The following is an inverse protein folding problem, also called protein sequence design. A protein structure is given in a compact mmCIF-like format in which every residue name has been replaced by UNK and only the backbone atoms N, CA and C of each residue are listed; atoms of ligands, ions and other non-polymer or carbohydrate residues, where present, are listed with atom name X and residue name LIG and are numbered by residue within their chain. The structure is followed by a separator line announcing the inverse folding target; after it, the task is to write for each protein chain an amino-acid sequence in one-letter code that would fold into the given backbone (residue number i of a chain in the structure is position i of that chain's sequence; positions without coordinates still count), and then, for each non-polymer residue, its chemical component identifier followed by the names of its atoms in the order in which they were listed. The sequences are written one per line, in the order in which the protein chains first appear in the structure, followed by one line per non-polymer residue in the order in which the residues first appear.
data_IF_244626222450
#
_entry.id   IF_244626222450
#
_cell.length_a   1.000
_cell.length_b   1.000
_cell.length_c   1.000
_cell.angle_alpha   90.00
_cell.angle_beta   90.00
_cell.angle_gamma   90.00
#
_symmetry.space_group_name_H-M   'P 1'
#
loop_
_entity.id
_entity.type
_entity.pdbx_description
1 polymer ?
#
# COMPACT_ATOMS: atom_id res chain seq x y z
N UNK A 1 34.29 -16.13 51.78
CA UNK A 1 34.06 -16.25 51.02
C UNK A 1 32.48 -15.63 50.56
N UNK A 2 32.16 -14.46 49.84
CA UNK A 2 31.10 -13.91 49.63
C UNK A 2 30.53 -14.81 48.17
N UNK A 3 29.26 -15.32 48.89
CA UNK A 3 28.62 -16.07 47.25
C UNK A 3 27.69 -14.24 46.20
N UNK A 4 28.85 -14.61 45.19
CA UNK A 4 27.61 -13.57 43.90
C UNK A 4 27.23 -14.52 42.95
N UNK A 5 25.61 -14.08 43.19
CA UNK A 5 24.46 -15.00 42.27
C UNK A 5 24.90 -13.63 40.83
N UNK A 6 25.60 -14.32 40.49
CA UNK A 6 25.45 -14.02 38.57
C UNK A 6 24.26 -14.24 37.75
N UNK A 7 23.97 -12.92 37.04
CA UNK A 7 22.20 -13.42 36.27
C UNK A 7 22.60 -12.88 34.88
N UNK A 8 22.10 -14.04 33.65
CA UNK A 8 22.51 -13.81 32.29
C UNK A 8 21.08 -13.46 31.57
N UNK A 9 20.65 -12.94 30.71
CA UNK A 9 19.74 -12.31 29.65
C UNK A 9 19.01 -12.92 29.05
N UNK A 10 17.53 -12.81 28.66
CA UNK A 10 16.17 -13.21 27.54
C UNK A 10 15.23 -12.79 27.69
N UNK A 11 14.91 -11.98 26.14
CA UNK A 11 13.53 -11.54 26.53
C UNK A 11 11.99 -12.06 26.45
N UNK A 12 10.81 -11.19 26.95
CA UNK A 12 9.44 -11.47 27.13
C UNK A 12 8.47 -10.68 25.67
N UNK A 13 7.03 -11.38 25.55
CA UNK A 13 5.80 -10.47 26.08
C UNK A 13 4.74 -11.57 25.75
N UNK A 14 3.06 -12.03 25.66
CA UNK A 14 2.61 -11.73 27.08
C UNK A 14 1.07 -12.61 27.37
N UNK A 15 0.61 -13.00 28.35
CA UNK A 15 -1.11 -12.89 28.90
C UNK A 15 -0.66 -14.27 30.12
N UNK A 16 -2.01 -13.54 30.59
CA UNK A 16 -2.03 -13.82 32.08
C UNK A 16 -3.07 -14.85 32.73
N UNK A 17 -3.10 -15.21 34.50
CA UNK A 17 -3.86 -15.18 34.91
C UNK A 17 -3.57 -15.48 36.65
N UNK A 18 -4.17 -14.56 37.84
CA UNK A 18 -4.40 -14.97 38.80
C UNK A 18 -3.33 -14.30 40.03
N UNK A 19 -3.66 -13.47 41.28
CA UNK A 19 -3.03 -13.10 42.43
C UNK A 19 -3.89 -12.12 43.16
N UNK A 20 -3.66 -12.54 44.65
CA UNK A 20 -4.22 -11.65 46.03
C UNK A 20 -3.97 -10.44 46.01
N UNK A 21 -3.63 -9.51 46.62
CA UNK A 21 -3.22 -7.74 47.28
C UNK A 21 -2.04 -8.27 47.98
N UNK A 22 -1.01 -7.43 48.01
CA UNK A 22 -0.01 -7.25 48.92
C UNK A 22 -0.05 -5.71 49.72
N UNK A 23 0.09 -5.58 50.78
CA UNK A 23 -0.08 -4.58 51.71
C UNK A 23 1.37 -3.81 51.77
N UNK A 24 1.18 -2.66 51.63
CA UNK A 24 2.43 -1.45 51.83
C UNK A 24 3.25 -1.19 52.78
N UNK A 25 2.76 -1.74 53.83
CA UNK A 25 3.82 -3.01 54.88
C UNK A 25 4.36 -4.31 54.92
N UNK A 26 3.96 -4.74 53.82
CA UNK A 26 4.41 -6.06 52.91
C UNK A 26 5.82 -5.49 51.72
N UNK A 27 5.08 -4.65 51.08
CA UNK A 27 6.11 -4.54 50.64
C UNK A 27 7.52 -3.54 50.86
N UNK A 28 7.23 -2.43 51.47
CA UNK A 28 8.30 -2.29 52.52
C UNK A 28 9.54 -3.01 52.88
N UNK A 29 9.21 -4.11 53.59
CA UNK A 29 9.79 -5.49 54.04
C UNK A 29 10.89 -6.00 53.52
N UNK A 30 10.17 -5.91 51.99
CA UNK A 30 10.66 -6.43 50.94
C UNK A 30 11.93 -5.79 50.26
N UNK A 31 11.30 -4.27 50.38
CA UNK A 31 12.74 -3.41 49.61
C UNK A 31 13.96 -3.30 50.56
N UNK A 32 13.71 -3.59 52.08
CA UNK A 32 14.91 -3.60 53.06
C UNK A 32 15.36 -4.75 53.44
N UNK A 33 14.51 -5.57 52.76
CA UNK A 33 15.50 -6.99 52.46
C UNK A 33 16.22 -7.33 51.39
N UNK A 34 15.68 -7.12 50.46
CA UNK A 34 16.76 -7.26 48.82
C UNK A 34 17.59 -6.05 48.85
N UNK A 35 17.56 -4.97 49.29
CA UNK A 35 18.75 -4.20 49.15
C UNK A 35 18.08 -2.98 48.25
N UNK A 36 18.27 -1.69 48.53
CA UNK A 36 18.02 -0.47 47.86
C UNK A 36 18.29 -0.14 46.64
N UNK A 37 19.29 -1.69 46.21
CA UNK A 37 20.18 -1.30 44.40
C UNK A 37 19.47 -2.21 43.57
N UNK A 38 18.23 -3.59 44.61
CA UNK A 38 17.32 -4.14 43.70
C UNK A 38 15.66 -3.65 43.26
N UNK A 39 15.50 -2.45 43.99
CA UNK A 39 14.21 -2.02 44.71
C UNK A 39 13.64 -2.01 43.60
N UNK A 40 12.84 -2.82 42.38
CA UNK A 40 11.84 -2.31 41.17
C UNK A 40 11.02 -3.59 41.74
N UNK A 41 10.03 -3.75 42.80
CA UNK A 41 8.85 -4.75 43.38
C UNK A 41 7.75 -4.15 42.36
N UNK A 42 7.18 -5.45 41.39
CA UNK A 42 5.82 -4.97 40.80
C UNK A 42 5.32 -6.38 41.53
N UNK A 43 3.85 -5.97 42.01
CA UNK A 43 3.17 -6.44 42.72
C UNK A 43 2.00 -6.61 41.11
N UNK A 44 1.63 -8.13 41.20
CA UNK A 44 1.02 -8.17 39.92
C UNK A 44 -0.85 -8.75 40.36
N UNK A 45 -1.59 -7.61 39.96
CA UNK A 45 -3.16 -7.94 40.40
C UNK A 45 -3.50 -8.52 39.44
N UNK A 46 -5.11 -8.75 40.00
CA UNK A 46 -5.93 -9.29 38.03
C UNK A 46 -5.79 -8.93 37.18
N UNK A 47 -6.02 -7.17 36.79
CA UNK A 47 -5.59 -6.54 35.70
C UNK A 47 -4.14 -5.73 35.27
N UNK A 48 -3.44 -6.78 35.78
CA UNK A 48 -1.75 -6.32 35.43
C UNK A 48 -0.95 -5.80 37.06
N UNK A 49 0.03 -4.78 36.56
CA UNK A 49 0.83 -4.23 37.88
C UNK A 49 0.10 -3.65 38.75
N UNK A 50 -0.68 -4.03 39.61
CA UNK A 50 -1.56 -3.36 40.59
C UNK A 50 -0.52 -2.29 41.60
N UNK A 51 0.89 -2.76 42.35
CA UNK A 51 1.96 -2.11 42.23
C UNK A 51 3.02 -1.87 42.03
N UNK A 52 3.69 -0.87 41.67
CA UNK A 52 5.11 -0.73 41.36
C UNK A 52 5.56 -0.01 42.53
N UNK A 53 6.61 -0.27 43.77
CA UNK A 53 7.30 0.46 44.32
C UNK A 53 8.69 0.68 44.34
N UNK A 54 9.27 2.12 43.61
CA UNK A 54 10.70 2.40 43.45
C UNK A 54 11.83 2.82 44.68
N UNK A 55 12.79 1.87 44.36
CA UNK A 55 14.01 2.54 45.52
C UNK A 55 14.68 3.95 44.77
N UNK A 56 14.49 4.49 43.52
CA UNK A 56 15.02 5.37 42.83
C UNK A 56 14.65 5.86 41.92
N UNK A 57 15.18 6.96 41.47
CA UNK A 57 14.37 8.23 40.40
C UNK A 57 14.69 7.70 38.73
N UNK A 58 15.76 7.31 38.80
CA UNK A 58 15.90 6.76 37.55
C UNK A 58 15.40 5.34 37.45
N UNK A 59 15.11 4.92 36.16
CA UNK A 59 14.36 3.26 35.85
C UNK A 59 15.98 3.13 35.19
N UNK A 60 16.29 1.82 35.70
CA UNK A 60 17.39 1.29 35.20
C UNK A 60 17.79 0.99 34.00
N UNK A 61 18.19 1.26 32.93
CA UNK A 61 18.83 0.87 31.67
C UNK A 61 18.54 -0.75 31.79
N UNK A 62 17.89 -1.41 31.18
CA UNK A 62 17.85 -3.02 31.72
C UNK A 62 17.42 -3.79 30.66
N UNK A 63 19.09 -4.99 30.25
CA UNK A 63 19.17 -6.03 29.47
C UNK A 63 19.20 -7.12 30.45
N UNK A 64 19.95 -7.43 31.69
CA UNK A 64 19.73 -8.04 32.30
C UNK A 64 19.25 -8.52 33.36
N UNK A 65 17.81 -8.15 34.10
CA UNK A 65 16.99 -8.77 35.37
C UNK A 65 16.03 -9.65 35.40
N UNK A 66 16.15 -10.91 35.95
CA UNK A 66 15.39 -12.02 35.92
C UNK A 66 14.05 -11.87 36.30
N UNK A 67 12.71 -11.55 36.30
CA UNK A 67 11.22 -11.74 36.63
C UNK A 67 10.94 -12.53 37.75
N UNK A 68 10.62 -12.19 38.99
CA UNK A 68 10.27 -13.03 40.15
C UNK A 68 8.54 -13.04 39.62
N UNK A 69 7.82 -14.43 39.28
CA UNK A 69 6.33 -14.74 39.42
C UNK A 69 6.20 -15.48 41.08
N UNK A 70 5.22 -14.11 41.06
CA UNK A 70 4.56 -14.24 42.52
C UNK A 70 3.10 -14.80 42.49
N UNK A 71 3.06 -15.91 43.62
CA UNK A 71 2.01 -16.76 43.11
C UNK A 71 1.11 -16.99 45.00
N UNK A 72 0.27 -16.18 44.95
CA UNK A 72 0.09 -15.36 46.53
C UNK A 72 1.10 -15.05 47.32
N UNK A 73 1.49 -16.07 48.49
CA UNK A 73 2.69 -15.41 49.39
C UNK A 73 4.19 -16.31 48.98
N UNK A 74 4.24 -16.65 47.61
CA UNK A 74 5.30 -17.72 46.88
C UNK A 74 5.58 -16.80 45.66
N UNK A 75 6.37 -17.39 45.58
CA UNK A 75 7.44 -16.89 44.52
C UNK A 75 8.15 -18.62 43.65
N UNK A 76 8.02 -18.45 42.41
CA UNK A 76 8.77 -19.88 41.94
C UNK A 76 9.87 -19.37 41.12
N UNK A 77 10.70 -20.56 41.72
CA UNK A 77 12.02 -20.44 41.18
C UNK A 77 12.74 -21.51 40.86
N UNK A 78 13.67 -21.53 39.95
CA UNK A 78 14.53 -22.37 39.57
C UNK A 78 15.95 -23.01 40.30
N UNK A 79 16.37 -23.66 40.93
CA UNK A 79 17.32 -23.42 41.79
C UNK A 79 18.64 -24.70 41.45
N UNK A 80 19.92 -24.40 41.29
CA UNK A 80 20.72 -25.51 41.13
C UNK A 80 21.55 -25.75 42.51
N UNK A 81 21.94 -27.39 42.15
CA UNK A 81 22.60 -27.88 43.32
C UNK A 81 23.97 -27.96 43.44
N UNK A 82 25.15 -27.51 44.34
CA UNK A 82 26.33 -27.65 43.87
C UNK A 82 27.26 -29.14 43.51
N UNK A 83 26.61 -30.20 44.38
CA UNK A 83 27.15 -31.09 43.80
C UNK A 83 26.47 -32.23 43.49
N UNK A 84 25.49 -32.40 42.41
CA UNK A 84 24.83 -33.13 42.10
C UNK A 84 23.58 -33.93 42.03
N UNK A 85 23.47 -33.46 43.74
CA UNK A 85 22.33 -33.79 44.39
C UNK A 85 21.50 -32.82 44.64
N UNK A 86 20.23 -32.93 43.64
CA UNK A 86 19.02 -32.14 43.54
C UNK A 86 18.41 -32.58 44.72
N UNK A 87 18.18 -33.51 45.00
CA UNK A 87 17.01 -34.28 46.09
C UNK A 87 17.41 -34.07 47.18
N UNK A 88 18.94 -33.59 47.99
CA UNK A 88 19.56 -32.82 49.27
C UNK A 88 19.33 -31.68 49.11
N UNK A 89 19.43 -31.09 47.84
CA UNK A 89 18.90 -29.16 47.95
C UNK A 89 17.30 -29.10 48.09
N UNK A 90 16.39 -30.30 46.94
CA UNK A 90 14.86 -30.25 47.51
C UNK A 90 14.59 -30.74 48.75
N UNK A 91 15.27 -31.19 49.62
CA UNK A 91 15.17 -31.25 50.80
C UNK A 91 14.76 -30.48 51.69
N UNK A 92 15.69 -29.71 51.19
CA UNK A 92 16.27 -28.13 51.93
C UNK A 92 15.55 -27.20 51.71
N UNK A 93 14.84 -26.93 50.74
CA UNK A 93 13.79 -26.08 50.04
C UNK A 93 12.67 -26.76 50.37
N UNK A 94 12.42 -28.08 51.03
CA UNK A 94 10.59 -28.58 51.67
C UNK A 94 10.57 -27.85 52.77
N UNK A 95 12.11 -27.79 53.90
CA UNK A 95 12.38 -27.45 54.96
C UNK A 95 11.78 -26.17 55.13
N UNK A 96 12.38 -25.28 53.91
CA UNK A 96 11.48 -23.75 53.59
C UNK A 96 10.27 -23.61 52.97
N UNK A 97 9.75 -25.01 52.88
CA UNK A 97 8.21 -24.47 52.66
C UNK A 97 7.81 -24.73 51.56
N UNK A 98 8.66 -25.34 50.12
CA UNK A 98 8.99 -25.07 48.81
C UNK A 98 7.96 -26.38 48.20
N UNK A 99 6.96 -25.70 47.63
CA UNK A 99 6.16 -27.21 46.94
C UNK A 99 7.00 -27.38 45.69
N UNK A 100 7.60 -28.56 45.26
CA UNK A 100 8.19 -28.56 43.95
C UNK A 100 8.92 -29.76 43.57
N UNK A 101 9.58 -29.93 42.39
CA UNK A 101 10.51 -30.98 42.42
C UNK A 101 12.23 -30.94 41.63
N UNK A 102 12.49 -32.14 41.89
CA UNK A 102 14.35 -32.15 41.15
C UNK A 102 14.08 -33.25 40.09
N UNK A 103 15.26 -32.55 39.10
CA UNK A 103 15.24 -33.66 38.15
C UNK A 103 16.74 -33.25 38.02
N UNK A 104 17.40 -34.42 38.63
CA UNK A 104 19.26 -34.16 38.50
C UNK A 104 19.73 -32.94 39.60
N UNK A 105 20.38 -32.02 38.81
CA UNK A 105 20.71 -30.83 39.62
C UNK A 105 19.90 -29.82 39.81
N UNK A 106 18.76 -30.09 38.90
CA UNK A 106 17.72 -28.69 38.87
C UNK A 106 16.66 -29.18 40.11
N UNK A 107 16.28 -28.29 40.89
CA UNK A 107 14.95 -27.92 41.30
C UNK A 107 14.64 -26.90 41.32
N UNK A 108 13.05 -26.94 40.58
CA UNK A 108 12.18 -26.19 40.37
C UNK A 108 10.59 -25.79 41.41
N UNK A 109 10.28 -25.10 41.77
CA UNK A 109 8.87 -24.64 42.56
C UNK A 109 8.89 -23.71 43.24
N UNK A 110 7.85 -23.60 44.04
CA UNK A 110 7.34 -22.70 44.57
C UNK A 110 7.68 -22.23 45.91
N UNK A 111 8.51 -21.28 46.24
CA UNK A 111 8.77 -21.10 47.70
C UNK A 111 8.01 -19.67 47.93
N UNK A 112 7.50 -19.56 49.74
CA UNK A 112 7.14 -18.60 50.65
C UNK A 112 8.21 -17.35 50.51
N UNK A 113 7.41 -16.10 49.67
CA UNK A 113 8.10 -15.26 49.75
C UNK A 113 9.09 -14.29 51.12
N UNK A 114 8.50 -14.71 52.29
CA UNK A 114 8.30 -14.22 53.77
C UNK A 114 10.17 -15.17 54.19
N UNK A 115 10.86 -16.23 53.32
CA UNK A 115 11.75 -17.36 52.78
C UNK A 115 12.46 -16.96 52.41
N UNK A 116 12.62 -16.00 50.96
CA UNK A 116 13.17 -15.72 50.22
C UNK A 116 14.93 -15.93 50.39
N UNK A 117 14.91 -14.60 51.26
CA UNK A 117 16.35 -14.07 52.38
C UNK A 117 16.80 -15.25 53.25
N UNK A 118 16.41 -16.34 53.67
CA UNK A 118 16.57 -18.00 53.86
C UNK A 118 17.63 -18.87 53.02
N UNK A 119 17.20 -18.38 51.58
CA UNK A 119 17.96 -19.13 50.57
C UNK A 119 19.37 -19.35 50.38
N UNK A 120 19.88 -18.01 50.20
CA UNK A 120 21.37 -17.64 50.48
C UNK A 120 21.92 -18.16 51.85
N UNK A 121 21.47 -18.94 52.94
CA UNK A 121 21.81 -19.99 53.70
C UNK A 121 22.30 -21.58 53.73
N UNK A 122 21.01 -21.82 52.36
CA UNK A 122 21.38 -22.63 52.18
C UNK A 122 22.80 -23.25 51.69
N UNK A 123 23.30 -24.58 52.45
CA UNK A 123 25.05 -25.02 51.85
C UNK A 123 24.66 -25.58 50.60
N UNK A 124 24.00 -26.33 49.96
CA UNK A 124 23.71 -26.77 49.05
C UNK A 124 23.09 -26.38 47.67
N UNK A 125 22.92 -24.79 47.97
CA UNK A 125 22.77 -23.80 46.78
C UNK A 125 23.91 -23.60 46.09
N UNK A 126 23.80 -23.84 44.81
CA UNK A 126 24.80 -22.84 44.27
C UNK A 126 24.26 -21.83 43.46
N UNK A 127 22.87 -21.77 42.89
CA UNK A 127 22.35 -20.62 42.42
C UNK A 127 20.68 -20.78 42.63
N UNK A 128 20.19 -19.32 42.49
CA UNK A 128 18.28 -19.36 42.24
C UNK A 128 18.46 -18.93 41.22
N UNK A 129 17.04 -18.57 40.48
CA UNK A 129 16.91 -17.75 39.69
C UNK A 129 15.07 -17.91 39.52
N UNK A 130 14.38 -16.91 39.02
CA UNK A 130 12.84 -17.31 38.98
C UNK A 130 12.49 -18.20 37.25
N UNK A 131 11.49 -18.69 37.27
CA UNK A 131 10.48 -18.99 35.75
C UNK A 131 8.57 -18.68 35.37
N UNK A 132 9.16 -18.93 34.06
CA UNK A 132 7.97 -18.86 33.20
C UNK A 132 7.59 -20.45 32.96
N UNK A 133 5.91 -19.91 32.59
CA UNK A 133 5.50 -21.36 32.16
C UNK A 133 4.37 -21.00 31.15
N UNK A 134 4.17 -21.41 30.08
CA UNK A 134 3.23 -21.28 28.81
C UNK A 134 2.02 -22.00 29.20
N UNK A 135 0.83 -21.65 29.06
CA UNK A 135 -0.51 -22.76 28.87
C UNK A 135 -0.91 -22.84 27.44
N UNK A 136 -1.70 -24.23 27.04
CA UNK A 136 -2.53 -24.42 26.62
C UNK A 136 -3.83 -25.02 27.07
N UNK A 137 -4.46 -24.74 26.25
CA UNK A 137 -6.07 -25.42 26.00
C UNK A 137 -7.45 -24.46 26.69
N UNK A 138 -8.16 -23.83 26.16
CA UNK A 138 -9.34 -23.27 26.28
C UNK A 138 -10.30 -23.51 25.51
N UNK A 139 -11.92 -24.14 25.48
CA UNK A 139 -12.69 -23.07 24.80
C UNK A 139 -14.06 -23.70 26.19
N UNK A 140 -15.17 -22.30 25.76
CA UNK A 140 -16.03 -21.48 25.20
C UNK A 140 -16.17 -20.23 25.41
N UNK A 141 -16.69 -18.86 24.90
CA UNK A 141 -17.24 -17.62 25.03
C UNK A 141 -18.81 -18.16 25.50
N UNK A 142 -19.20 -16.51 25.69
CA UNK A 142 -19.31 -15.69 25.26
C UNK A 142 -19.83 -14.08 26.04
N UNK A 143 -19.67 -13.12 25.58
CA UNK A 143 -19.96 -11.63 25.28
C UNK A 143 -20.24 -10.60 26.06
N UNK A 144 -19.07 -9.65 26.60
CA UNK A 144 -19.19 -8.08 26.42
C UNK A 144 -20.05 -7.34 27.33
N UNK A 145 -19.44 -6.03 27.67
CA UNK A 145 -18.76 -4.72 26.55
C UNK A 145 -17.88 -4.35 27.54
N UNK A 146 -16.74 -3.91 26.77
CA UNK A 146 -15.69 -3.18 27.03
C UNK A 146 -16.21 -1.13 27.03
N UNK A 147 -15.27 -0.75 27.54
CA UNK A 147 -14.83 0.48 27.06
C UNK A 147 -13.28 0.89 27.71
N UNK A 148 -12.76 1.90 26.96
CA UNK A 148 -10.91 2.02 26.33
C UNK A 148 -10.66 3.06 27.09
N UNK A 149 -9.29 2.97 27.66
CA UNK A 149 -8.11 3.96 27.67
C UNK A 149 -6.35 3.23 26.77
N UNK A 150 -6.07 4.10 26.43
CA UNK A 150 -5.57 4.22 25.06
C UNK A 150 -3.83 3.50 25.25
N UNK A 151 -3.61 2.86 23.81
CA UNK A 151 -2.32 2.46 23.68
C UNK A 151 -0.96 3.19 23.19
N UNK A 152 0.30 3.15 23.89
CA UNK A 152 1.03 3.68 23.34
C UNK A 152 1.50 2.25 21.98
N UNK A 153 1.21 2.75 20.64
CA UNK A 153 1.36 2.15 19.01
C UNK A 153 2.26 1.11 19.19
N UNK A 154 2.52 0.15 19.48
CA UNK A 154 3.74 -0.81 17.79
C UNK A 154 3.12 -0.02 16.78
N UNK A 155 3.69 0.92 16.03
CA UNK A 155 3.71 1.18 14.23
C UNK A 155 3.37 0.64 13.65
N UNK A 156 2.34 -0.01 13.13
CA UNK A 156 1.83 -0.90 12.31
C UNK A 156 2.37 -0.67 11.14
N UNK A 157 3.18 -1.87 10.17
CA UNK A 157 4.44 -1.67 9.15
C UNK A 157 2.75 -1.30 7.93
N UNK A 158 3.23 -0.54 7.09
CA UNK A 158 1.80 -0.31 6.22
C UNK A 158 2.55 -1.08 4.38
N UNK A 159 2.43 -1.60 4.07
CA UNK A 159 2.96 -2.58 2.88
C UNK A 159 2.37 -2.07 1.87
N UNK A 160 3.08 -0.94 0.90
CA UNK A 160 2.54 -0.52 -0.30
C UNK A 160 2.84 -1.05 -1.56
N UNK A 161 2.12 -1.79 -2.56
CA UNK A 161 2.27 -1.81 -3.65
C UNK A 161 1.58 -0.87 -4.94
N UNK A 162 2.33 -0.46 -5.21
CA UNK A 162 2.16 0.95 -6.15
C UNK A 162 2.38 0.68 -7.86
N UNK A 163 1.69 1.21 -8.65
CA UNK A 163 1.84 0.27 -10.20
C UNK A 163 2.66 2.21 -10.30
N UNK A 164 3.44 2.14 -10.97
CA UNK A 164 4.14 3.35 -12.04
C UNK A 164 3.75 4.93 -11.71
N UNK A 165 2.06 4.39 -12.67
CA UNK A 165 1.11 5.20 -12.92
C UNK A 165 -0.52 5.12 -12.23
N UNK A 166 -0.52 5.63 -11.79
CA UNK A 166 -2.26 5.65 -11.83
C UNK A 166 -3.38 5.43 -12.44
N UNK A 167 -2.98 5.87 -13.43
CA UNK A 167 -4.13 6.05 -14.85
C UNK A 167 -3.52 6.04 -15.87
N UNK A 168 -3.17 4.71 -17.16
CA UNK A 168 -2.94 5.01 -18.30
C UNK A 168 -3.87 5.09 -19.63
N UNK A 169 -4.04 5.88 -20.36
CA UNK A 169 -4.57 5.62 -21.80
C UNK A 169 -4.61 4.69 -22.82
N UNK A 170 -5.61 3.88 -22.93
CA UNK A 170 -5.03 2.24 -23.87
C UNK A 170 -6.12 2.43 -25.10
N UNK A 171 -5.25 2.13 -26.17
CA UNK A 171 -5.86 2.00 -27.59
C UNK A 171 -6.73 0.26 -27.48
N UNK A 172 -7.93 0.00 -28.00
CA UNK A 172 -7.75 -1.68 -28.31
C UNK A 172 -7.11 -2.29 -29.26
N UNK A 173 -6.53 -3.64 -28.81
CA UNK A 173 -5.56 -4.54 -29.48
C UNK A 173 -4.27 -3.84 -29.02
N UNK A 174 -4.05 -3.09 -28.21
CA UNK A 174 -2.40 -2.59 -28.03
C UNK A 174 -1.58 -3.26 -26.60
N UNK A 175 -0.94 -3.48 -26.53
CA UNK A 175 -0.23 -3.61 -25.13
C UNK A 175 -0.16 -2.82 -24.13
N UNK A 176 -0.41 -3.49 -22.99
CA UNK A 176 -0.36 -2.26 -21.93
C UNK A 176 0.82 -2.55 -21.20
N UNK A 177 1.57 -1.83 -20.64
CA UNK A 177 3.01 -2.18 -19.54
C UNK A 177 3.25 -1.12 -18.78
N UNK A 178 3.59 -1.54 -17.19
CA UNK A 178 3.46 -0.67 -16.42
C UNK A 178 4.31 -1.39 -15.04
N UNK A 179 5.20 -0.62 -14.26
CA UNK A 179 5.39 -1.10 -13.22
C UNK A 179 5.32 -1.83 -11.96
N UNK A 180 5.75 -2.23 -11.30
CA UNK A 180 5.01 -2.67 -10.13
C UNK A 180 5.70 -2.71 -8.67
N UNK A 181 5.61 -1.53 -7.84
CA UNK A 181 6.45 -1.15 -6.77
C UNK A 181 6.24 -1.67 -5.67
N UNK A 182 7.29 -2.15 -5.21
CA UNK A 182 7.02 -2.03 -3.53
C UNK A 182 7.27 -1.04 -2.25
N UNK A 183 7.17 -0.56 -1.43
CA UNK A 183 7.49 -0.13 0.25
C UNK A 183 6.64 0.15 1.04
N UNK A 184 7.15 0.88 1.94
CA UNK A 184 6.57 0.23 3.41
C UNK A 184 6.37 1.73 3.89
N UNK A 185 5.95 2.01 4.74
CA UNK A 185 5.21 2.83 5.85
C UNK A 185 5.83 2.14 7.43
N UNK A 186 6.48 2.52 8.39
CA UNK A 186 7.68 3.36 8.10
C UNK A 186 8.59 3.01 6.68
N UNK A 187 8.92 4.12 6.13
CA UNK A 187 9.97 3.88 4.79
C UNK A 187 11.28 2.49 5.23
N UNK A 188 11.60 2.09 4.29
CA UNK A 188 12.62 0.81 4.03
C UNK A 188 12.58 0.23 5.19
N UNK A 189 11.16 -0.40 6.28
CA UNK A 189 10.96 -1.45 7.06
C UNK A 189 11.29 -2.32 6.40
N UNK A 190 11.95 -3.74 6.79
CA UNK A 190 12.07 -4.54 6.75
C UNK A 190 11.20 -5.89 7.22
N UNK A 191 10.85 -6.91 6.12
CA UNK A 191 9.45 -8.11 6.66
C UNK A 191 10.32 -9.29 6.55
N UNK A 192 9.49 -10.25 6.59
CA UNK A 192 9.57 -11.61 5.80
C UNK A 192 9.08 -11.76 4.71
N UNK A 193 8.54 -10.80 3.84
CA UNK A 193 8.39 -11.10 2.66
C UNK A 193 6.83 -10.09 2.63
N UNK A 194 5.76 -10.08 1.13
CA UNK A 194 5.07 -9.79 1.24
C UNK A 194 4.09 -11.23 0.08
N UNK A 195 2.99 -11.24 0.05
CA UNK A 195 2.05 -11.95 -0.52
C UNK A 195 0.86 -11.11 -1.21
N UNK A 196 0.58 -10.84 -2.41
CA UNK A 196 -0.44 -10.43 -2.65
C UNK A 196 -1.23 -10.61 -4.24
N UNK A 197 -2.49 -10.01 -4.39
CA UNK A 197 -2.90 -10.90 -5.79
C UNK A 197 -2.98 -9.44 -6.61
N UNK A 198 -2.97 -9.54 -8.15
CA UNK A 198 -2.88 -8.46 -9.20
C UNK A 198 -4.32 -9.09 -9.60
N UNK A 199 -5.62 -8.59 -9.67
CA UNK A 199 -6.68 -8.67 -9.91
C UNK A 199 -6.93 -7.81 -11.24
N UNK A 200 -7.83 -8.29 -12.17
CA UNK A 200 -8.69 -7.41 -13.55
C UNK A 200 -9.68 -8.10 -14.01
N UNK A 201 -10.55 -7.74 -15.11
CA UNK A 201 -11.59 -7.38 -15.75
C UNK A 201 -11.17 -8.94 -16.71
N UNK A 202 -11.18 -9.88 -16.89
CA UNK A 202 -10.86 -10.85 -18.41
C UNK A 202 -11.66 -10.53 -19.10
N UNK A 203 -12.78 -9.55 -19.78
CA UNK A 203 -13.69 -9.06 -20.50
C UNK A 203 -13.09 -8.01 -21.30
N UNK A 204 -12.33 -7.81 -20.51
CA UNK A 204 -11.30 -5.85 -20.83
C UNK A 204 -9.96 -6.51 -21.53
N UNK A 205 -9.14 -7.06 -20.64
CA UNK A 205 -7.72 -6.89 -20.92
C UNK A 205 -7.44 -8.85 -20.76
N UNK A 206 -6.50 -8.90 -21.70
CA UNK A 206 -5.63 -10.55 -21.82
C UNK A 206 -4.91 -10.55 -20.93
N UNK A 207 -4.16 -11.51 -20.23
CA UNK A 207 -3.14 -11.92 -19.17
C UNK A 207 -2.70 -12.87 -19.46
N UNK A 208 -1.37 -13.12 -19.45
CA UNK A 208 -0.39 -14.77 -19.83
C UNK A 208 0.75 -14.65 -18.71
N UNK A 209 0.45 -15.60 -17.72
CA UNK A 209 1.36 -16.00 -16.54
C UNK A 209 2.78 -16.16 -16.64
N UNK A 210 2.98 -16.58 -17.95
CA UNK A 210 4.23 -16.49 -18.15
C UNK A 210 5.67 -15.56 -18.74
N UNK A 211 4.68 -14.56 -19.73
CA UNK A 211 4.76 -13.31 -20.68
C UNK A 211 4.38 -11.68 -19.90
N UNK A 212 3.29 -12.26 -19.05
CA UNK A 212 3.38 -11.01 -18.48
C UNK A 212 3.72 -10.58 -17.36
N UNK A 213 4.73 -10.95 -16.83
CA UNK A 213 5.68 -10.46 -16.06
C UNK A 213 7.28 -10.65 -16.37
N UNK A 214 7.74 -9.33 -16.50
CA UNK A 214 8.72 -9.45 -16.94
C UNK A 214 9.48 -8.81 -15.65
N UNK A 215 10.85 -8.63 -15.91
CA UNK A 215 11.46 -7.73 -15.05
C UNK A 215 11.27 -8.18 -13.43
N UNK A 216 11.26 -9.48 -13.19
CA UNK A 216 10.60 -9.80 -12.07
C UNK A 216 11.87 -9.86 -10.73
N UNK A 217 12.16 -8.84 -9.59
CA UNK A 217 12.44 -8.78 -8.74
C UNK A 217 12.92 -10.41 -8.53
N UNK A 218 14.12 -11.17 -8.07
CA UNK A 218 14.82 -12.35 -7.94
C UNK A 218 14.76 -13.06 -6.58
N UNK A 219 15.12 -11.86 -5.49
CA UNK A 219 15.62 -12.20 -4.01
C UNK A 219 13.84 -12.20 -3.64
N UNK A 220 14.28 -14.22 -2.76
CA UNK A 220 13.10 -13.61 -2.07
C UNK A 220 11.72 -14.54 -3.21
N UNK A 221 11.67 -14.22 -4.20
CA UNK A 221 10.60 -14.46 -5.28
C UNK A 221 10.01 -15.68 -5.71
N UNK A 222 9.26 -16.52 -5.10
CA UNK A 222 8.04 -17.14 -5.39
C UNK A 222 7.94 -17.68 -6.74
N UNK A 223 7.84 -18.60 -7.26
CA UNK A 223 6.81 -19.28 -8.49
C UNK A 223 6.06 -18.70 -8.91
N UNK A 224 5.66 -18.34 -10.25
CA UNK A 224 4.92 -17.49 -10.84
C UNK A 224 3.45 -18.87 -10.64
N UNK A 225 2.26 -17.79 -9.70
CA UNK A 225 0.95 -19.06 -10.02
C UNK A 225 0.15 -19.32 -11.17
N UNK A 226 -0.71 -20.15 -11.13
CA UNK A 226 -1.64 -19.97 -12.46
C UNK A 226 -2.64 -18.66 -12.13
N UNK A 227 -3.17 -18.18 -13.40
CA UNK A 227 -4.27 -17.34 -13.07
C UNK A 227 -5.26 -17.90 -12.78
N UNK A 228 -6.23 -17.91 -11.73
CA UNK A 228 -6.94 -17.99 -10.90
C UNK A 228 -8.33 -17.06 -11.29
N UNK A 229 -9.57 -17.98 -10.91
CA UNK A 229 -10.88 -16.91 -10.97
C UNK A 229 -10.86 -15.83 -9.52
N UNK A 230 -11.70 -14.74 -9.80
CA UNK A 230 -11.98 -13.71 -8.16
C UNK A 230 -12.95 -14.14 -8.42
N UNK A 231 -13.91 -14.72 -7.05
CA UNK A 231 -15.34 -14.55 -7.20
C UNK A 231 -16.05 -13.03 -7.08
N UNK A 232 -16.70 -13.11 -8.18
CA UNK A 232 -17.23 -11.66 -8.28
C UNK A 232 -18.46 -11.45 -7.46
N UNK A 233 -18.50 -12.08 -6.44
CA UNK A 233 -19.50 -12.12 -5.74
C UNK A 233 -19.16 -11.47 -3.99
N UNK A 234 -19.95 -10.44 -4.14
CA UNK A 234 -19.43 -9.45 -2.75
C UNK A 234 -17.89 -8.65 -2.99
N UNK A 235 -18.11 -8.66 -4.17
CA UNK A 235 -17.20 -8.05 -5.22
C UNK A 235 -15.85 -8.92 -4.84
N UNK A 236 -15.55 -10.05 -4.64
CA UNK A 236 -14.49 -11.04 -4.55
C UNK A 236 -13.33 -10.84 -3.53
N UNK A 237 -12.17 -10.84 -3.81
CA UNK A 237 -10.84 -10.85 -3.08
C UNK A 237 -10.54 -9.61 -3.22
N UNK A 238 -10.89 -8.60 -3.73
CA UNK A 238 -10.07 -7.15 -4.19
C UNK A 238 -11.51 -6.15 -3.48
N UNK A 239 -12.70 -6.46 -3.68
CA UNK A 239 -13.80 -5.69 -2.85
C UNK A 239 -14.10 -5.16 -4.34
N UNK A 240 -13.59 -5.75 -5.58
CA UNK A 240 -14.58 -4.98 -6.60
C UNK A 240 -15.21 -6.05 -8.16
N UNK A 241 -16.63 -6.13 -7.62
CA UNK A 241 -17.46 -6.66 -8.50
C UNK A 241 -16.79 -6.74 -10.06
N UNK A 242 -16.29 -6.19 -10.86
CA UNK A 242 -15.76 -5.99 -12.09
C UNK A 242 -15.08 -6.88 -12.41
N UNK A 243 -13.73 -7.49 -11.27
CA UNK A 243 -12.98 -8.64 -11.81
C UNK A 243 -13.19 -9.53 -11.50
N UNK A 244 -12.66 -10.45 -12.27
CA UNK A 244 -12.93 -12.28 -12.35
C UNK A 244 -12.03 -13.08 -12.32
N UNK A 245 -10.43 -12.25 -12.58
CA UNK A 245 -9.35 -13.01 -12.57
C UNK A 245 -8.57 -12.34 -11.45
N UNK A 246 -7.43 -13.38 -11.20
CA UNK A 246 -5.99 -13.16 -9.89
C UNK A 246 -5.13 -13.74 -10.60
N UNK A 247 -3.95 -13.52 -10.21
CA UNK A 247 -2.71 -14.01 -9.71
C UNK A 247 -2.08 -13.50 -8.58
N UNK A 248 -1.94 -14.68 -7.94
CA UNK A 248 -1.08 -14.22 -6.87
C UNK A 248 0.52 -14.47 -6.63
N UNK A 249 1.26 -13.43 -6.05
CA UNK A 249 2.56 -13.02 -6.73
C UNK A 249 2.92 -13.23 -4.87
N UNK A 250 3.81 -13.85 -4.70
CA UNK A 250 4.64 -13.86 -3.42
C UNK A 250 6.69 -13.77 -3.55
N UNK A 251 7.37 -12.83 -2.28
CA UNK A 251 8.17 -12.81 -1.96
C UNK A 251 8.56 -13.27 -0.66
N UNK A 252 9.31 -14.00 -0.06
CA UNK A 252 9.58 -14.59 0.98
C UNK A 252 10.88 -14.53 1.72
N UNK A 253 11.34 -14.49 2.85
CA UNK A 253 12.48 -13.89 3.62
C UNK A 253 12.17 -14.55 5.36
N UNK A 254 13.06 -15.96 5.18
CA UNK A 254 12.53 -16.19 6.68
C UNK A 254 13.51 -15.56 7.71
N UNK A 255 14.65 -14.72 7.23
CA UNK A 255 15.48 -13.90 8.00
C UNK A 255 14.95 -12.69 8.11
N UNK A 256 13.70 -12.04 7.52
CA UNK A 256 13.19 -11.14 7.68
C UNK A 256 13.97 -9.50 7.23
N UNK A 257 14.60 -9.76 6.04
CA UNK A 257 15.29 -8.97 5.87
C UNK A 257 14.60 -8.17 4.70
N UNK A 258 13.83 -9.02 3.66
CA UNK A 258 13.26 -8.49 2.76
C UNK A 258 12.51 -7.04 2.28
N UNK A 259 12.70 -6.25 1.65
CA UNK A 259 13.21 -6.61 0.34
C UNK A 259 15.17 -6.14 0.35
N UNK A 260 15.62 -5.74 1.48
CA UNK A 260 17.30 -5.38 2.10
C UNK A 260 17.40 -4.14 0.55
N UNK A 261 16.42 -3.56 0.10
CA UNK A 261 16.60 -2.60 -1.02
C UNK A 261 15.48 -1.11 -1.07
N UNK A 262 15.93 0.12 -1.00
CA UNK A 262 15.02 1.13 -1.20
C UNK A 262 14.40 0.93 -2.86
N UNK A 263 13.22 1.81 -2.58
CA UNK A 263 12.25 1.51 -3.94
C UNK A 263 12.28 0.71 -4.62
N UNK A 264 11.81 -0.71 -4.17
CA UNK A 264 11.62 -1.65 -5.03
C UNK A 264 10.58 -1.64 -6.21
N UNK A 265 11.02 -2.17 -7.50
CA UNK A 265 9.80 -2.40 -8.91
C UNK A 265 10.19 -4.60 -8.75
N UNK A 266 8.81 -4.77 -8.43
CA UNK A 266 8.39 -5.76 -7.88
C UNK A 266 8.92 -6.85 -9.40
N UNK A 267 8.46 -5.76 -10.92
CA UNK A 267 8.30 -6.28 -11.36
C UNK A 267 7.61 -5.70 -12.52
N UNK A 268 7.77 -6.01 -13.64
CA UNK A 268 6.88 -5.15 -15.07
C UNK A 268 5.40 -6.12 -15.39
N UNK A 269 4.41 -5.77 -15.34
CA UNK A 269 2.93 -6.02 -15.13
C UNK A 269 2.99 -5.56 -17.12
N UNK A 270 2.34 -7.04 -18.28
CA UNK A 270 2.38 -6.59 -19.41
C UNK A 270 0.14 -7.24 -19.66
N UNK A 271 -0.29 -6.63 -20.14
CA UNK A 271 -2.10 -6.92 -20.21
C UNK A 271 -1.50 -6.56 -22.08
N UNK A 272 -2.54 -7.28 -22.76
CA UNK A 272 -3.15 -6.92 -23.90
C UNK A 272 -4.87 -6.44 -24.01
N UNK A 273 -4.83 -5.08 -24.47
CA UNK A 273 -6.28 -4.48 -24.42
C UNK A 273 -7.14 -5.29 -25.81
N UNK A 274 -8.53 -5.85 -25.08
CA UNK A 274 -9.43 -6.84 -26.13
C UNK A 274 -9.71 -6.00 -27.25
N UNK A 275 -10.01 -6.48 -28.29
CA UNK A 275 -11.21 -5.51 -28.92
C UNK A 275 -12.16 -4.96 -29.08
N UNK A 276 -12.56 -5.31 -27.95
CA UNK A 276 -13.98 -4.32 -27.05
C UNK A 276 -13.57 -3.39 -25.77
N UNK A 277 -12.53 -3.10 -25.45
CA UNK A 277 -11.94 -2.58 -24.33
C UNK A 277 -12.63 -1.19 -24.38
N UNK A 278 -13.00 -0.88 -23.20
CA UNK A 278 -14.14 0.03 -22.92
C UNK A 278 -13.00 1.05 -21.72
N UNK A 279 -13.25 0.49 -20.61
CA UNK A 279 -12.30 0.54 -19.54
C UNK A 279 -12.48 -0.51 -18.19
N UNK A 280 -11.27 -0.31 -17.34
CA UNK A 280 -11.07 -1.06 -15.92
C UNK A 280 -10.04 -0.69 -15.30
N UNK A 281 -10.36 -1.34 -14.54
CA UNK A 281 -8.76 -1.53 -13.30
C UNK A 281 -7.45 -2.75 -12.86
N UNK A 282 -6.69 -2.71 -12.95
CA UNK A 282 -5.74 -3.86 -11.83
C UNK A 282 -6.02 -3.45 -10.60
N UNK A 283 -6.13 -4.05 -9.73
CA UNK A 283 -6.08 -4.13 -8.65
C UNK A 283 -5.72 -4.51 -7.90
N UNK A 284 -4.51 -4.17 -6.79
CA UNK A 284 -4.09 -4.86 -5.93
C UNK A 284 -4.87 -5.09 -4.38
N UNK A 285 -4.27 -6.41 -4.07
CA UNK A 285 -5.30 -6.58 -2.80
C UNK A 285 -4.10 -7.75 -2.23
N UNK A 286 -4.71 -7.96 -0.57
CA UNK A 286 -3.59 -9.21 0.34
C UNK A 286 -4.67 -9.36 1.10
N UNK A 287 -4.63 -10.45 1.46
CA UNK A 287 -4.60 -11.75 2.49
C UNK A 287 -4.44 -11.21 3.71
N UNK A 288 -5.02 -10.71 4.53
CA UNK A 288 -4.26 -10.29 5.99
C UNK A 288 -3.77 -11.22 6.47
N UNK A 289 -4.10 -12.42 6.42
CA UNK A 289 -3.72 -13.42 7.01
C UNK A 289 -2.33 -14.47 6.62
N UNK A 290 -2.53 -14.12 5.44
CA UNK A 290 -0.83 -13.98 4.45
C UNK A 290 0.22 -12.94 4.45
N UNK A 291 0.17 -11.91 5.30
CA UNK A 291 0.93 -10.63 5.46
C UNK A 291 1.80 -11.26 6.75
N UNK A 292 3.21 -10.32 6.98
CA UNK A 292 3.88 -9.89 7.66
C UNK A 292 3.19 -9.81 9.03
N UNK A 293 3.93 -10.12 9.89
CA UNK A 293 3.15 -9.83 12.08
C UNK A 293 3.34 -8.14 11.76
N UNK A 294 2.56 -7.88 12.45
CA UNK A 294 2.22 -6.47 12.76
C UNK A 294 2.19 -5.66 12.00
N UNK A 295 1.55 -6.05 10.44
CA UNK A 295 1.78 -5.39 8.86
C UNK A 295 0.14 -5.34 9.26
N UNK A 296 -0.48 -4.27 8.03
CA UNK A 296 -0.87 -4.01 6.86
C UNK A 296 -0.63 -4.00 5.27
N UNK A 297 -1.85 -4.07 4.79
CA UNK A 297 -1.49 -3.62 3.26
C UNK A 297 -2.56 -2.97 2.92
N UNK A 298 -2.33 -2.10 2.53
CA UNK A 298 -2.78 -0.60 1.53
C UNK A 298 -2.76 -1.13 -0.03
N UNK A 299 -4.50 -1.33 -0.08
CA UNK A 299 -5.26 -1.32 -1.56
C UNK A 299 -4.44 -0.35 -2.55
N UNK A 300 -4.64 -0.20 -3.96
CA UNK A 300 -4.41 0.59 -5.13
C UNK A 300 -4.72 -0.63 -6.10
N UNK A 301 -4.89 0.44 -6.95
CA UNK A 301 -4.89 0.23 -8.59
C UNK A 301 -4.27 1.32 -9.66
N UNK A 302 -4.33 0.69 -10.78
CA UNK A 302 -4.30 1.34 -12.17
C UNK A 302 -5.39 1.41 -12.72
N UNK A 303 -6.12 2.61 -13.12
CA UNK A 303 -7.06 2.78 -14.26
C UNK A 303 -6.87 2.74 -15.44
N UNK A 304 -7.33 2.17 -16.24
CA UNK A 304 -6.92 1.75 -18.24
C UNK A 304 -8.15 2.49 -18.42
N UNK A 305 -7.82 3.83 -19.23
CA UNK A 305 -9.18 4.30 -19.84
C UNK A 305 -8.69 4.12 -21.22
N UNK A 306 -9.98 3.89 -21.86
CA UNK A 306 -10.51 4.31 -23.25
C UNK A 306 -9.64 5.21 -23.73
N UNK A 307 -8.08 5.22 -24.80
CA UNK A 307 -7.99 6.19 -25.47
C UNK A 307 -8.43 6.49 -26.54
N UNK A 308 -9.60 7.38 -26.75
CA UNK A 308 -9.96 7.77 -27.95
C UNK A 308 -9.15 8.84 -28.48
N UNK A 309 -8.19 8.60 -29.72
CA UNK A 309 -7.85 9.40 -30.41
C UNK A 309 -8.61 10.70 -30.34
N UNK A 310 -8.44 12.13 -30.05
CA UNK A 310 -9.16 13.22 -31.07
C UNK A 310 -9.43 12.95 -32.19
N UNK A 311 -10.61 13.01 -32.43
CA UNK A 311 -11.27 12.92 -33.96
C UNK A 311 -10.17 13.84 -35.01
N UNK A 312 -9.48 12.87 -35.55
CA UNK A 312 -8.52 13.89 -36.53
C UNK A 312 -9.64 14.89 -36.68
N UNK A 313 -8.67 15.74 -36.73
CA UNK A 313 -8.98 17.16 -36.91
C UNK A 313 -9.60 17.42 -38.69
N UNK A 314 -11.06 17.86 -39.38
CA UNK A 314 -11.75 17.81 -40.37
C UNK A 314 -11.97 19.15 -40.60
N UNK A 315 -12.11 20.06 -42.09
CA UNK A 315 -12.51 20.99 -42.13
C UNK A 315 -14.63 20.97 -42.38
N UNK A 316 -14.79 19.92 -42.04
CA UNK A 316 -16.33 19.81 -41.62
C UNK A 316 -16.60 20.31 -40.38
N UNK A 317 -16.69 21.26 -40.12
CA UNK A 317 -17.07 22.06 -38.85
C UNK A 317 -18.10 21.86 -38.10
N UNK A 318 -19.24 21.50 -38.71
CA UNK A 318 -20.40 20.98 -38.16
C UNK A 318 -20.95 19.65 -38.40
N UNK A 319 -20.01 18.80 -38.86
CA UNK A 319 -20.18 17.25 -39.02
C UNK A 319 -20.82 16.42 -39.76
N UNK A 320 -21.68 17.41 -40.72
CA UNK A 320 -22.78 16.78 -41.87
C UNK A 320 -21.98 15.72 -42.50
N UNK A 321 -20.52 15.61 -42.66
CA UNK A 321 -20.20 14.74 -43.86
C UNK A 321 -19.75 15.65 -44.90
N UNK A 322 -20.09 16.58 -45.17
CA UNK A 322 -19.44 17.10 -46.11
C UNK A 322 -19.26 18.54 -45.77
N UNK A 323 -17.44 19.04 -46.73
CA UNK A 323 -16.61 20.52 -46.32
C UNK A 323 -17.63 21.14 -47.10
N UNK A 324 -18.42 21.90 -47.17
CA UNK A 324 -19.37 23.24 -47.52
C UNK A 324 -18.56 24.64 -46.89
N UNK A 325 -18.78 25.72 -48.21
CA UNK A 325 -18.72 26.95 -47.76
C UNK A 325 -19.45 28.00 -47.26
N UNK A 326 -20.52 27.77 -47.33
CA UNK A 326 -21.67 28.27 -46.97
C UNK A 326 -21.89 27.72 -45.19
N UNK A 327 -21.64 26.64 -45.14
CA UNK A 327 -21.84 25.99 -43.78
C UNK A 327 -20.16 26.48 -43.22
N UNK A 328 -19.69 25.23 -43.28
CA UNK A 328 -18.30 25.22 -42.52
C UNK A 328 -17.06 26.65 -42.91
N UNK A 329 -17.36 26.88 -44.35
CA UNK A 329 -16.72 28.13 -44.40
C UNK A 329 -16.83 29.47 -43.79
N UNK A 330 -18.19 29.21 -43.34
CA UNK A 330 -18.96 30.58 -43.05
C UNK A 330 -18.82 30.84 -41.42
N UNK A 331 -19.01 29.78 -41.09
CA UNK A 331 -18.39 29.28 -39.37
C UNK A 331 -17.21 29.74 -38.92
N UNK A 332 -16.30 29.19 -39.83
CA UNK A 332 -14.74 29.27 -39.64
C UNK A 332 -14.52 31.14 -39.72
N UNK A 333 -14.78 31.91 -40.97
CA UNK A 333 -14.51 33.05 -40.58
C UNK A 333 -15.60 33.46 -40.07
N UNK A 334 -16.68 33.13 -38.97
CA UNK A 334 -17.15 34.13 -38.15
C UNK A 334 -16.47 33.99 -36.76
N UNK A 335 -16.27 32.46 -36.53
CA UNK A 335 -15.19 32.11 -35.60
C UNK A 335 -13.94 32.85 -35.57
N UNK A 336 -12.77 33.15 -36.68
CA UNK A 336 -11.78 33.78 -36.57
C UNK A 336 -12.25 35.33 -36.93
N UNK A 337 -13.10 35.88 -36.90
CA UNK A 337 -13.31 37.01 -36.30
C UNK A 337 -13.73 37.06 -34.86
N UNK A 338 -13.72 36.17 -33.78
CA UNK A 338 -13.85 36.40 -32.31
C UNK A 338 -15.61 36.02 -32.06
N UNK A 339 -16.45 35.09 -33.34
CA UNK A 339 -17.94 35.12 -32.81
C UNK A 339 -17.70 33.94 -32.39
N UNK A 340 -18.54 33.32 -31.39
CA UNK A 340 -18.92 32.11 -30.07
C UNK A 340 -20.41 32.63 -29.77
N UNK A 341 -20.83 31.17 -29.22
CA UNK A 341 -22.18 31.41 -28.95
C UNK A 341 -23.12 31.02 -30.39
N UNK A 342 -24.18 31.41 -29.97
CA UNK A 342 -25.18 31.48 -31.31
C UNK A 342 -24.93 32.43 -32.35
N UNK A 343 -24.16 33.41 -32.36
CA UNK A 343 -23.82 34.65 -33.40
C UNK A 343 -22.91 33.78 -34.30
N UNK A 344 -22.22 32.71 -33.97
CA UNK A 344 -21.25 31.73 -35.03
C UNK A 344 -22.18 30.97 -35.91
N UNK A 345 -22.99 30.50 -35.00
CA UNK A 345 -23.63 29.28 -35.79
C UNK A 345 -25.42 29.68 -36.76
N UNK A 346 -25.80 30.96 -36.08
CA UNK A 346 -27.64 31.28 -36.08
C UNK A 346 -27.30 31.65 -37.88
N UNK A 347 -28.28 30.75 -39.16
CA UNK A 347 -28.64 30.61 -40.07
C UNK A 347 -27.54 30.52 -40.98
N UNK A 348 -26.37 29.07 -40.15
CA UNK A 348 -25.16 28.95 -40.98
C UNK A 348 -24.81 27.38 -40.83
N UNK A 349 -25.40 26.58 -40.17
CA UNK A 349 -25.02 25.20 -39.70
C UNK A 349 -26.10 24.12 -40.62
N UNK A 350 -25.02 23.29 -41.84
CA UNK A 350 -25.71 22.61 -42.45
C UNK A 350 -26.78 21.31 -42.24
N UNK A 351 -27.78 21.07 -43.12
CA UNK A 351 -28.46 19.92 -42.76
C UNK A 351 -27.97 18.78 -42.72
N UNK A 352 -28.71 18.13 -41.31
CA UNK A 352 -27.31 17.28 -40.77
C UNK A 352 -26.58 17.23 -40.38
N UNK A 353 -25.96 18.18 -39.38
CA UNK A 353 -25.30 18.62 -38.67
C UNK A 353 -25.50 18.09 -37.28
N UNK A 354 -24.17 17.34 -37.18
CA UNK A 354 -24.27 16.10 -35.95
C UNK A 354 -23.33 17.18 -34.78
N UNK A 355 -22.79 18.40 -34.82
CA UNK A 355 -22.70 19.06 -33.51
C UNK A 355 -23.63 20.36 -33.60
N UNK A 356 -23.71 20.46 -32.45
CA UNK A 356 -24.58 21.63 -31.90
C UNK A 356 -23.97 22.79 -31.20
N UNK A 357 -23.90 24.59 -31.39
CA UNK A 357 -23.21 25.02 -31.24
C UNK A 357 -22.33 25.24 -30.09
N UNK A 358 -22.59 24.56 -28.81
CA UNK A 358 -21.20 24.46 -27.71
C UNK A 358 -20.48 23.29 -28.39
N UNK A 359 -20.84 22.51 -29.48
CA UNK A 359 -19.74 21.34 -29.60
C UNK A 359 -18.95 22.32 -30.76
N UNK A 360 -19.62 23.14 -31.91
CA UNK A 360 -18.74 23.52 -32.47
C UNK A 360 -17.86 24.26 -32.08
N UNK A 361 -17.91 25.46 -31.01
CA UNK A 361 -17.00 26.30 -30.16
C UNK A 361 -15.99 25.40 -29.81
N UNK A 362 -16.23 24.54 -29.03
CA UNK A 362 -15.48 23.26 -28.21
C UNK A 362 -14.62 22.68 -29.71
N UNK A 363 -15.27 22.45 -30.47
CA UNK A 363 -13.93 21.63 -31.91
C UNK A 363 -13.23 22.87 -32.35
N UNK A 364 -13.73 23.66 -32.80
CA UNK A 364 -12.78 25.02 -33.35
C UNK A 364 -11.59 25.57 -31.91
N UNK A 365 -12.13 25.34 -30.67
CA UNK A 365 -11.20 25.80 -29.87
C UNK A 365 -10.26 25.16 -29.66
N UNK A 366 -10.44 23.50 -29.54
CA UNK A 366 -9.46 22.66 -29.75
C UNK A 366 -8.31 22.67 -30.96
N UNK A 367 -8.93 22.33 -32.40
CA UNK A 367 -8.37 21.95 -33.50
C UNK A 367 -8.15 23.23 -34.23
N UNK A 368 -8.97 24.43 -33.90
CA UNK A 368 -8.75 25.26 -34.91
C UNK A 368 -7.44 26.08 -35.89
N UNK A 369 -6.81 26.19 -34.39
CA UNK A 369 -5.30 26.60 -35.08
C UNK A 369 -4.47 25.33 -35.72
N UNK A 370 -4.52 24.79 -35.79
CA UNK A 370 -4.20 23.15 -36.23
C UNK A 370 -4.44 23.77 -38.15
N UNK A 371 -5.99 23.81 -38.12
CA UNK A 371 -6.40 23.67 -39.74
C UNK A 371 -6.61 25.39 -40.43
N UNK A 372 -7.14 25.74 -39.44
CA UNK A 372 -7.18 27.14 -39.81
C UNK A 372 -6.33 28.40 -39.96
N UNK A 373 -4.83 28.02 -39.71
CA UNK A 373 -3.83 28.50 -40.19
C UNK A 373 -3.39 28.31 -41.10
N UNK A 374 -3.62 28.40 -42.12
CA UNK A 374 -3.88 27.83 -43.62
C UNK A 374 -2.52 28.75 -44.37
N UNK A 375 -1.59 29.94 -44.25
CA UNK A 375 -1.11 30.28 -44.81
C UNK A 375 -0.17 30.25 -44.27
N UNK A 376 -0.22 29.62 -42.70
CA UNK A 376 1.45 29.35 -41.78
C UNK A 376 1.99 30.35 -41.39
N UNK A 377 1.21 31.59 -41.15
CA UNK A 377 2.10 32.56 -40.77
C UNK A 377 2.03 32.52 -38.90
N UNK A 378 1.64 31.35 -38.15
CA UNK A 378 1.27 30.81 -37.46
C UNK A 378 0.32 32.07 -36.53
N UNK A 379 -0.65 32.61 -37.20
CA UNK A 379 -2.28 32.98 -36.56
C UNK A 379 -2.79 32.96 -37.67
N UNK A 380 -4.26 32.09 -37.34
CA UNK A 380 -5.55 32.01 -38.37
C UNK A 380 -6.07 33.71 -38.45
N UNK A 381 -6.05 34.22 -39.43
CA UNK A 381 -6.66 35.38 -39.96
C UNK A 381 -7.61 35.17 -40.46
N UNK A 382 -8.97 35.80 -39.81
CA UNK A 382 -10.45 35.51 -41.45
C UNK A 382 -9.81 36.42 -42.45
N UNK A 383 -9.31 37.19 -42.68
CA UNK A 383 -9.18 37.82 -43.98
C UNK A 383 -8.31 37.56 -44.90
N UNK A 384 -7.36 36.45 -44.31
CA UNK A 384 -6.47 35.98 -45.29
C UNK A 384 -6.89 34.39 -44.89
N UNK A 385 -6.36 33.61 -43.99
CA UNK A 385 -6.62 32.02 -44.00
C UNK A 385 -8.07 31.82 -43.94
N UNK A 386 -9.26 32.70 -43.44
CA UNK A 386 -10.95 32.33 -43.75
C UNK A 386 -11.30 32.73 -45.20
N UNK A 387 -10.55 33.64 -46.29
CA UNK A 387 -10.54 33.75 -46.93
C UNK A 387 -9.86 32.71 -47.83
N UNK A 388 -8.99 32.15 -47.42
CA UNK A 388 -7.97 30.80 -48.37
C UNK A 388 -9.15 29.67 -48.77
N UNK A 389 -9.29 29.04 -47.08
CA UNK A 389 -10.55 28.78 -46.47
C UNK A 389 -11.78 28.27 -47.47
N UNK A 390 -12.60 29.28 -47.66
CA UNK A 390 -13.75 29.59 -47.88
C UNK A 390 -13.47 29.68 -49.50
N UNK A 391 -12.26 30.18 -50.41
CA UNK A 391 -12.16 29.88 -52.01
C UNK A 391 -11.88 28.37 -51.84
N UNK A 392 -11.21 27.46 -51.39
CA UNK A 392 -10.76 26.18 -50.93
C UNK A 392 -12.00 25.57 -51.63
N UNK A 393 -13.17 26.10 -50.56
CA UNK A 393 -14.63 25.01 -50.20
C UNK A 393 -15.40 25.40 -51.55
N UNK A 394 -14.83 26.82 -52.37
CA UNK A 394 -16.04 27.11 -53.21
C UNK A 394 -15.21 25.80 -54.87
N UNK A 395 -13.68 25.69 -54.35
CA UNK A 395 -13.34 25.05 -55.46
C UNK A 395 -12.24 26.09 -56.39
N UNK A 396 -12.08 27.07 -56.18
CA UNK A 396 -10.89 27.97 -56.49
C UNK A 396 -9.76 27.60 -56.21
N UNK A 397 -9.03 27.39 -57.40
CA UNK A 397 -7.42 27.27 -58.00
C UNK A 397 -6.61 28.09 -58.25
N UNK A 398 -5.83 27.27 -57.87
CA UNK A 398 -4.12 28.71 -58.69
C UNK A 398 -4.23 30.04 -58.29
N UNK A 399 -4.11 30.92 -59.10
CA UNK A 399 -4.25 32.15 -58.70
C UNK A 399 -5.38 33.07 -58.07
N UNK A 400 -6.23 32.10 -58.63
CA UNK A 400 -8.09 32.37 -58.31
C UNK A 400 -8.23 31.97 -56.47
N UNK A 401 -7.39 31.02 -56.04
CA UNK A 401 -6.94 30.64 -54.58
C UNK A 401 -6.54 31.64 -53.57
N UNK A 402 -5.22 31.99 -54.33
CA UNK A 402 -4.83 32.77 -53.56
C UNK A 402 -4.17 33.91 -53.39
N UNK A 403 -5.06 34.76 -54.59
CA UNK A 403 -4.89 36.34 -54.88
C UNK A 403 -5.15 37.09 -54.02
N UNK A 404 -4.16 37.98 -53.25
CA UNK A 404 -4.89 38.86 -52.00
C UNK A 404 -4.86 37.93 -51.00
N UNK A 405 -5.05 36.96 -50.66
CA UNK A 405 -5.29 36.36 -49.08
C UNK A 405 -4.41 35.70 -48.48
N UNK A 406 -3.24 35.80 -49.06
CA UNK A 406 -1.85 35.46 -48.04
C UNK A 406 -1.42 36.29 -47.68
N UNK A 407 -0.79 36.23 -46.67
CA UNK A 407 -0.44 37.39 -45.50
C UNK A 407 1.11 37.25 -46.13
N UNK A 408 1.60 38.55 -46.11
CA UNK A 408 3.01 38.68 -46.25
C UNK A 408 3.99 37.72 -45.43
N UNK A 409 3.52 37.43 -44.15
CA UNK A 409 4.78 36.32 -43.11
C UNK A 409 4.06 35.47 -43.39
N UNK A 410 3.54 34.61 -44.38
CA UNK A 410 2.86 33.48 -44.71
C UNK A 410 4.50 32.56 -45.01
N UNK A 411 4.49 31.23 -44.62
CA UNK A 411 5.03 30.16 -44.73
C UNK A 411 4.41 29.26 -46.52
N UNK A 412 3.59 29.31 -46.29
CA UNK A 412 2.75 28.58 -47.68
C UNK A 412 2.22 29.34 -48.80
N UNK A 413 2.73 29.66 -49.08
CA UNK A 413 2.45 30.90 -50.51
C UNK A 413 1.97 30.68 -51.95
N UNK A 414 2.14 29.32 -52.11
CA UNK A 414 1.25 29.59 -53.38
C UNK A 414 0.43 28.38 -53.23
N UNK A 415 -0.69 28.02 -54.30
CA UNK A 415 -2.02 27.37 -54.33
C UNK A 415 -1.44 25.71 -54.29
N UNK A 416 -0.31 25.28 -54.35
CA UNK A 416 -0.40 23.81 -54.15
C UNK A 416 0.12 23.65 -52.98
N UNK A 417 0.70 23.96 -52.36
CA UNK A 417 0.94 24.19 -50.49
C UNK A 417 -0.20 24.22 -49.67
N UNK A 418 -0.85 25.07 -50.31
CA UNK A 418 -2.32 25.89 -49.26
C UNK A 418 -3.33 24.58 -49.37
N UNK A 419 -3.29 24.35 -50.90
CA UNK A 419 -4.05 22.96 -51.08
C UNK A 419 -4.11 21.86 -50.26
N UNK A 420 -2.44 21.48 -50.47
CA UNK A 420 -1.85 20.13 -49.68
C UNK A 420 -2.15 20.16 -48.02
N UNK A 421 -2.11 21.78 -47.70
CA UNK A 421 -3.00 21.89 -46.18
C UNK A 421 -4.00 21.18 -45.76
N UNK A 422 -5.19 22.28 -47.04
CA UNK A 422 -6.10 21.94 -46.58
C UNK A 422 -6.87 20.55 -46.79
N UNK A 423 -6.46 19.63 -47.74
CA UNK A 423 -6.30 18.39 -47.96
C UNK A 423 -6.49 17.55 -47.00
N UNK A 424 -4.93 17.54 -46.03
CA UNK A 424 -4.88 16.76 -45.09
C UNK A 424 -5.85 16.81 -43.77
N UNK A 425 -6.66 17.74 -43.93
CA UNK A 425 -7.84 18.31 -43.04
C UNK A 425 -9.19 17.28 -43.62
N UNK A 426 -9.21 17.22 -45.11
CA UNK A 426 -10.31 16.19 -45.89
C UNK A 426 -11.19 15.26 -45.18
N UNK A 427 -12.36 14.59 -45.18
CA UNK A 427 -13.08 14.22 -44.64
C UNK A 427 -12.27 12.52 -45.47
#
# INVERSE_FOLDING_TARGET
MDQVIEIKEGFIFDFAEHLTNLTDSQISQLIDKVGEELAWIYAVGADGVDAVIQGTEQSPTFANAGILEVYGDNVDIRAWAEDGDGEALLAEFKALGLDGSAHGRLVYGSIPISKIGELAKLENLKSAEATYRPIIWLPTAPDTPEEDIPSAQSEVIQLKITPSELTEAVEPNTNISFDVNYSTEPAETPTTGIAFGMHWDSSQVAFDPVTGLTERFSLGAQPISEVLDDPIANGGLDGDPNTDKYILQAWIDEEGKWPNNSNLTLYKANFTALPGFEETQINFSANPDNLPANSNFAPSSIALTLHTPPPSPTLDIDGNGVIDALTDGLVAIRYLFGFRGETLTEGVVGEGATRNTEEIVTYLDEVGDMMLDVDGNGTAGALTDGILFMRHALGFQDQALISGAVSPDATRTTASAINEHLQSFSL
#
